data_IF_669053745095
#
_entry.id   IF_669053745095
#
_cell.length_a   1.000
_cell.length_b   1.000
_cell.length_c   1.000
_cell.angle_alpha   90.00
_cell.angle_beta   90.00
_cell.angle_gamma   90.00
#
_symmetry.space_group_name_H-M   'P 1'
#
loop_
_entity.id
_entity.type
_entity.pdbx_description
1 polymer ?
#
# COMPACT_ATOMS: atom_id res chain seq x y z
N UNK A 1 46.03 -18.76 8.95
CA UNK A 1 46.24 -18.12 7.99
C UNK A 1 45.45 -17.96 6.93
N UNK A 2 45.18 -17.08 6.13
CA UNK A 2 44.09 -16.53 5.04
C UNK A 2 43.10 -16.84 4.70
N UNK A 3 42.30 -16.08 5.32
CA UNK A 3 41.83 -14.77 4.29
C UNK A 3 40.38 -15.62 3.05
N UNK A 4 39.30 -14.77 3.03
CA UNK A 4 38.86 -13.97 3.30
C UNK A 4 36.93 -13.81 2.69
N UNK A 5 36.55 -13.15 3.42
CA UNK A 5 35.04 -12.81 2.36
C UNK A 5 34.17 -12.92 1.58
N UNK A 6 32.69 -13.25 2.26
CA UNK A 6 31.47 -12.44 2.34
C UNK A 6 31.00 -12.36 0.94
N UNK A 7 29.69 -12.26 0.52
CA UNK A 7 28.84 -11.68 -0.36
C UNK A 7 28.18 -12.77 -1.30
N UNK A 8 26.95 -12.40 -1.36
CA UNK A 8 25.86 -11.93 -1.50
C UNK A 8 25.09 -11.21 -3.04
N UNK A 9 25.29 -12.54 -3.63
CA UNK A 9 24.07 -11.80 -4.91
C UNK A 9 23.02 -12.80 -5.29
N UNK A 10 21.72 -12.65 -4.75
CA UNK A 10 20.82 -11.49 -6.05
C UNK A 10 21.10 -11.77 -7.16
N UNK A 11 19.81 -12.93 -7.61
CA UNK A 11 19.29 -13.23 -9.13
C UNK A 11 18.06 -13.79 -9.32
N UNK A 12 16.69 -12.80 -9.53
CA UNK A 12 15.34 -12.73 -9.81
C UNK A 12 15.87 -12.52 -11.32
N UNK A 13 15.03 -13.34 -12.18
CA UNK A 13 14.13 -13.06 -13.22
C UNK A 13 14.25 -13.95 -14.04
N UNK A 14 13.67 -15.56 -14.61
CA UNK A 14 13.12 -15.49 -15.77
C UNK A 14 11.85 -15.12 -16.08
N UNK A 15 11.89 -14.59 -17.45
CA UNK A 15 10.83 -13.90 -17.92
C UNK A 15 10.41 -15.19 -18.76
N UNK A 16 9.50 -15.97 -18.76
CA UNK A 16 9.16 -16.85 -20.27
C UNK A 16 7.89 -16.23 -20.68
N UNK A 17 7.59 -15.97 -22.55
CA UNK A 17 6.99 -15.38 -22.91
C UNK A 17 6.19 -15.94 -24.18
N UNK A 18 5.39 -15.67 -24.19
CA UNK A 18 4.16 -15.94 -25.26
C UNK A 18 3.37 -16.98 -25.45
N UNK A 19 2.12 -17.01 -25.42
CA UNK A 19 1.66 -16.89 -27.03
C UNK A 19 0.12 -16.49 -26.89
N UNK A 20 0.05 -15.55 -27.95
CA UNK A 20 -1.34 -14.90 -28.49
C UNK A 20 -2.06 -16.12 -29.20
N UNK A 21 -3.12 -16.53 -28.90
CA UNK A 21 -4.33 -16.98 -30.10
C UNK A 21 -5.82 -16.65 -29.75
N UNK A 22 -6.27 -15.48 -30.64
CA UNK A 22 -7.42 -14.55 -30.76
C UNK A 22 -8.45 -15.95 -31.57
N UNK A 23 -9.39 -16.17 -31.49
CA UNK A 23 -10.88 -16.37 -31.95
C UNK A 23 -12.25 -15.93 -31.27
N UNK A 24 -12.78 -15.63 -32.29
CA UNK A 24 -14.05 -14.93 -31.52
C UNK A 24 -15.61 -16.00 -31.66
N UNK A 25 -16.18 -15.72 -31.00
CA UNK A 25 -17.90 -15.83 -31.16
C UNK A 25 -18.61 -17.36 -31.54
N UNK A 26 -19.71 -17.17 -31.17
CA UNK A 26 -20.45 -17.42 -29.78
C UNK A 26 -21.45 -18.49 -29.96
N UNK A 27 -22.29 -18.79 -28.57
CA UNK A 27 -22.87 -19.84 -28.73
C UNK A 27 -24.04 -19.16 -27.54
N UNK A 28 -25.43 -19.45 -28.47
CA UNK A 28 -26.82 -19.39 -27.33
C UNK A 28 -27.57 -20.40 -26.92
N UNK A 29 -27.77 -20.17 -25.40
CA UNK A 29 -29.30 -20.71 -25.35
C UNK A 29 -29.67 -20.16 -23.35
N UNK A 30 -30.78 -20.14 -23.53
CA UNK A 30 -30.86 -19.87 -21.69
C UNK A 30 -31.43 -20.99 -21.18
N UNK A 31 -31.22 -20.87 -19.77
CA UNK A 31 -31.65 -21.54 -19.18
C UNK A 31 -31.79 -21.24 -17.24
N UNK A 32 -33.54 -20.84 -17.68
CA UNK A 32 -34.79 -20.24 -16.24
C UNK A 32 -34.12 -19.66 -15.07
N UNK A 33 -34.35 -18.44 -15.22
CA UNK A 33 -34.88 -17.76 -13.82
C UNK A 33 -35.75 -18.86 -12.95
N UNK A 34 -35.28 -19.11 -11.54
CA UNK A 34 -35.98 -19.31 -10.77
C UNK A 34 -35.77 -18.23 -9.61
N UNK A 35 -37.29 -17.47 -9.36
CA UNK A 35 -37.74 -16.76 -8.50
C UNK A 35 -37.46 -17.46 -7.35
N UNK A 36 -37.25 -17.93 -6.08
CA UNK A 36 -37.87 -18.28 -4.28
C UNK A 36 -37.68 -16.99 -3.58
N UNK A 37 -38.44 -16.07 -3.62
CA UNK A 37 -38.98 -15.27 -2.20
C UNK A 37 -39.43 -15.89 -1.23
N UNK A 38 -38.55 -16.45 0.08
CA UNK A 38 -39.29 -15.68 1.23
C UNK A 38 -38.31 -16.27 2.43
N UNK A 39 -38.28 -14.41 3.22
CA UNK A 39 -37.86 -14.97 4.67
C UNK A 39 -37.51 -15.90 5.37
N UNK A 40 -36.25 -15.44 5.55
CA UNK A 40 -35.56 -16.27 7.30
C UNK A 40 -34.47 -15.93 7.52
N UNK A 41 -34.27 -14.79 8.85
CA UNK A 41 -33.38 -14.51 9.61
C UNK A 41 -31.77 -13.75 9.26
N UNK A 42 -32.15 -12.52 10.18
CA UNK A 42 -30.80 -12.01 10.10
C UNK A 42 -29.77 -12.16 9.76
N UNK A 43 -29.27 -12.10 8.74
CA UNK A 43 -27.79 -12.30 8.32
C UNK A 43 -26.98 -11.48 9.81
N UNK A 44 -26.19 -12.55 10.58
CA UNK A 44 -24.88 -11.52 10.94
C UNK A 44 -24.44 -10.39 10.69
N UNK A 45 -24.83 -9.50 10.77
CA UNK A 45 -24.07 -7.94 10.20
C UNK A 45 -22.57 -8.29 11.00
N UNK A 46 -21.68 -8.56 10.06
CA UNK A 46 -20.47 -8.59 10.55
C UNK A 46 -19.83 -7.35 11.00
N UNK A 47 -19.64 -7.64 12.71
CA UNK A 47 -19.48 -7.02 14.02
C UNK A 47 -18.56 -5.68 12.88
N UNK A 48 -19.02 -5.19 12.30
CA UNK A 48 -18.17 -4.21 11.46
C UNK A 48 -17.09 -3.52 12.23
N UNK A 49 -16.07 -3.36 11.80
CA UNK A 49 -14.65 -3.42 12.79
C UNK A 49 -14.69 -2.48 13.00
N UNK A 50 -14.58 -1.82 14.23
CA UNK A 50 -15.31 -0.39 14.84
C UNK A 50 -14.23 0.34 14.30
N UNK A 51 -14.37 0.92 13.64
CA UNK A 51 -13.81 2.32 13.12
C UNK A 51 -12.73 2.13 12.01
N UNK A 52 -12.70 2.09 10.66
CA UNK A 52 -11.71 1.87 9.55
C UNK A 52 -10.63 3.23 9.76
N UNK A 53 -10.94 4.25 10.74
CA UNK A 53 -10.08 5.33 10.62
C UNK A 53 -9.20 5.40 12.13
N UNK A 54 -7.96 5.39 11.46
CA UNK A 54 -6.23 5.15 11.79
C UNK A 54 -7.22 6.30 13.14
N UNK A 55 -6.08 6.25 14.40
CA UNK A 55 -6.48 7.19 15.18
C UNK A 55 -4.77 8.06 14.89
N UNK A 56 -5.33 9.47 15.40
CA UNK A 56 -4.24 10.81 14.89
C UNK A 56 -3.08 10.81 16.31
N UNK A 57 -3.68 10.28 17.50
CA UNK A 57 -3.21 10.46 18.97
C UNK A 57 -3.56 9.20 19.52
N UNK A 58 -2.73 8.89 20.79
CA UNK A 58 -3.43 7.71 21.76
C UNK A 58 -4.63 8.19 22.08
N UNK A 59 -4.91 9.68 22.24
CA UNK A 59 -6.19 9.50 23.04
C UNK A 59 -7.21 9.08 22.80
N UNK A 60 -7.27 9.82 21.18
CA UNK A 60 -8.77 9.31 20.48
C UNK A 60 -8.25 7.58 19.59
N UNK A 61 -7.45 6.83 20.24
CA UNK A 61 -6.96 5.26 20.09
C UNK A 61 -8.16 4.66 20.40
N UNK A 62 -8.76 3.65 19.69
CA UNK A 62 -10.15 2.98 20.14
C UNK A 62 -8.98 2.05 20.87
N UNK A 63 -9.93 0.98 22.24
CA UNK A 63 -9.33 0.23 22.92
C UNK A 63 -8.69 -0.91 22.26
N UNK A 64 -9.25 -1.20 20.93
CA UNK A 64 -7.96 -2.45 20.33
C UNK A 64 -6.82 -2.08 19.14
N UNK A 65 -6.98 -0.64 19.32
CA UNK A 65 -5.33 0.19 18.62
C UNK A 65 -4.65 0.88 19.61
N UNK A 66 -4.69 0.69 20.88
CA UNK A 66 -4.32 0.99 22.13
C UNK A 66 -3.50 -0.49 22.21
N UNK A 67 -4.02 -1.62 22.53
CA UNK A 67 -4.07 -3.21 22.55
C UNK A 67 -2.97 -3.57 21.71
N UNK A 68 -2.91 -3.02 20.70
CA UNK A 68 -2.15 -3.26 19.21
C UNK A 68 -0.81 -2.53 19.63
N UNK A 69 -0.70 -1.37 19.98
CA UNK A 69 0.39 -0.67 20.75
C UNK A 69 0.88 -0.64 22.02
N UNK A 70 -0.16 -1.10 22.85
CA UNK A 70 0.90 -1.90 24.33
C UNK A 70 1.22 -3.27 23.85
N UNK A 71 0.64 -4.04 23.23
CA UNK A 71 1.33 -5.38 23.79
C UNK A 71 3.02 -4.98 22.54
N UNK A 72 2.91 -4.40 21.10
CA UNK A 72 4.04 -4.28 20.73
C UNK A 72 5.31 -3.59 21.20
N UNK A 73 4.95 -2.83 22.30
CA UNK A 73 5.73 -1.91 23.16
C UNK A 73 6.47 -3.00 24.09
N UNK A 74 5.78 -3.93 24.26
CA UNK A 74 6.25 -5.23 25.75
C UNK A 74 6.89 -6.26 24.70
N UNK A 75 7.21 -5.88 23.65
CA UNK A 75 7.86 -7.03 22.80
C UNK A 75 7.08 -7.74 22.04
N UNK A 76 5.70 -8.16 21.83
CA UNK A 76 5.22 -9.48 21.70
C UNK A 76 5.03 -9.51 20.41
N UNK A 77 5.19 -10.63 19.82
CA UNK A 77 4.88 -11.01 18.46
C UNK A 77 3.75 -10.91 17.77
N UNK A 78 3.82 -10.50 16.27
CA UNK A 78 2.22 -10.07 16.03
C UNK A 78 1.24 -11.08 16.00
N UNK A 79 1.46 -12.37 16.38
CA UNK A 79 0.78 -13.64 16.34
C UNK A 79 0.17 -13.47 17.52
N UNK A 80 0.45 -13.15 18.78
CA UNK A 80 0.17 -13.00 19.89
C UNK A 80 -0.61 -11.58 20.26
N UNK A 81 -0.21 -10.99 20.12
CA UNK A 81 -1.35 -9.54 19.43
C UNK A 81 -2.57 -9.66 19.00
N UNK A 82 -2.14 -10.60 17.76
CA UNK A 82 -3.49 -10.12 16.83
C UNK A 82 -4.48 -11.21 17.54
N UNK A 83 -3.74 -12.54 18.27
CA UNK A 83 -4.72 -13.50 18.86
C UNK A 83 -5.10 -12.48 20.44
N UNK A 84 -4.75 -12.00 20.98
CA UNK A 84 -5.27 -10.70 21.93
C UNK A 84 -6.01 -9.83 21.14
N UNK A 85 -6.14 -9.46 19.81
CA UNK A 85 -7.53 -8.71 19.46
C UNK A 85 -8.25 -9.49 18.68
N UNK A 86 -8.45 -10.44 18.36
CA UNK A 86 -9.12 -11.47 18.01
C UNK A 86 -10.37 -11.74 19.27
N UNK A 87 -10.06 -11.82 20.32
CA UNK A 87 -10.04 -12.00 21.54
C UNK A 87 -10.98 -10.99 22.06
N UNK A 88 -10.49 -10.10 22.28
CA UNK A 88 -11.39 -8.24 22.40
C UNK A 88 -12.45 -8.69 21.55
N UNK A 89 -12.28 -8.40 20.36
CA UNK A 89 -13.16 -7.58 19.38
C UNK A 89 -14.00 -8.89 18.58
N UNK A 90 -13.53 -10.14 18.98
CA UNK A 90 -14.30 -11.19 18.56
C UNK A 90 -14.14 -11.38 16.74
N UNK A 91 -13.52 -10.72 16.50
CA UNK A 91 -13.52 -10.63 14.96
C UNK A 91 -12.09 -11.00 14.34
N UNK A 92 -11.87 -12.25 13.29
CA UNK A 92 -11.07 -12.71 12.57
C UNK A 92 -10.61 -11.94 12.15
N UNK A 93 -9.16 -11.59 11.66
CA UNK A 93 -8.16 -10.63 10.68
C UNK A 93 -7.63 -11.23 10.08
N UNK A 94 -7.24 -10.55 9.46
CA UNK A 94 -5.80 -11.21 8.24
C UNK A 94 -4.47 -11.53 9.13
N UNK A 95 -3.48 -12.16 8.68
CA UNK A 95 -1.85 -12.09 9.42
C UNK A 95 -1.28 -10.53 9.87
N UNK A 96 -1.09 -9.93 8.82
CA UNK A 96 -0.58 -9.02 8.22
C UNK A 96 -1.67 -7.93 9.23
N UNK A 97 -2.97 -7.43 9.44
CA UNK A 97 -3.80 -7.08 10.27
C UNK A 97 -3.00 -5.83 10.68
N UNK A 98 -2.71 -6.44 12.08
CA UNK A 98 -2.38 -6.02 13.42
C UNK A 98 -1.28 -5.11 12.92
N UNK A 99 0.09 -5.40 12.28
CA UNK A 99 0.99 -5.12 11.82
C UNK A 99 0.47 -3.80 10.85
N UNK A 100 0.19 -4.03 9.95
CA UNK A 100 -0.67 -3.08 8.82
C UNK A 100 -1.28 -1.70 9.76
N UNK A 101 -1.68 -2.20 10.85
CA UNK A 101 -2.23 -1.11 11.71
C UNK A 101 -1.61 -0.48 12.08
N UNK A 102 -0.69 -1.11 13.19
CA UNK A 102 0.16 -0.54 14.07
C UNK A 102 1.44 0.06 13.31
N UNK A 103 1.88 0.21 12.30
CA UNK A 103 2.60 1.08 11.04
C UNK A 103 2.07 2.29 10.78
N UNK A 104 0.57 2.36 10.79
CA UNK A 104 0.00 3.55 9.82
C UNK A 104 -0.48 4.22 11.61
N UNK A 105 -0.73 3.81 12.78
CA UNK A 105 -0.99 4.39 13.97
C UNK A 105 0.49 5.05 13.77
N UNK A 106 1.96 4.66 13.65
CA UNK A 106 3.01 4.94 14.42
C UNK A 106 2.98 6.04 13.51
N UNK A 107 2.64 6.15 12.10
CA UNK A 107 2.65 7.16 11.12
C UNK A 107 2.40 8.32 11.19
N UNK A 108 1.27 8.05 11.67
CA UNK A 108 0.33 8.95 12.28
C UNK A 108 1.03 9.85 13.48
N UNK A 109 1.52 8.98 14.56
CA UNK A 109 2.03 9.72 15.77
C UNK A 109 3.23 10.33 15.10
N UNK A 110 3.93 9.87 14.15
CA UNK A 110 5.09 11.25 13.93
C UNK A 110 4.58 12.20 13.29
N UNK A 111 5.49 13.21 13.90
CA UNK A 111 5.44 14.46 13.35
C UNK A 111 6.36 15.04 12.87
N UNK A 112 6.81 15.65 11.78
CA UNK A 112 8.05 15.97 11.41
C UNK A 112 7.81 17.51 11.82
N UNK A 113 9.27 17.67 12.56
CA UNK A 113 9.21 19.29 13.14
C UNK A 113 9.41 19.78 12.39
N UNK A 114 8.51 21.05 12.78
CA UNK A 114 8.47 22.82 11.83
C UNK A 114 9.53 22.95 11.51
N UNK A 115 10.73 22.95 12.60
CA UNK A 115 12.15 23.84 12.04
C UNK A 115 12.85 22.36 10.57
N UNK A 116 11.93 21.36 10.61
CA UNK A 116 12.66 20.45 9.32
C UNK A 116 12.11 20.50 8.02
N UNK A 117 10.65 21.46 8.45
CA UNK A 117 9.34 21.30 6.69
C UNK A 117 10.73 22.57 5.81
N UNK A 118 11.52 23.67 5.93
CA UNK A 118 12.03 24.22 5.31
C UNK A 118 13.22 23.14 4.37
N UNK A 119 14.04 22.13 5.33
CA UNK A 119 14.81 21.52 4.68
C UNK A 119 13.94 19.91 3.63
N UNK A 120 12.42 19.66 4.02
CA UNK A 120 12.15 18.98 3.41
C UNK A 120 11.70 19.36 2.29
N UNK A 121 11.31 20.58 2.46
CA UNK A 121 11.01 21.25 0.53
C UNK A 121 11.65 21.26 0.16
N UNK A 122 13.79 21.97 0.58
CA UNK A 122 14.57 21.83 -0.22
C UNK A 122 15.16 20.37 -0.67
N UNK A 123 14.78 19.75 0.24
CA UNK A 123 15.41 17.82 -0.44
C UNK A 123 14.23 17.76 -1.39
N UNK A 124 12.92 17.49 -1.34
CA UNK A 124 12.19 17.42 -2.35
C UNK A 124 12.20 18.07 -3.41
N UNK A 125 12.45 19.57 -3.52
CA UNK A 125 13.06 20.19 -4.90
C UNK A 125 14.42 19.75 -5.58
N UNK A 126 15.35 18.91 -4.87
CA UNK A 126 16.78 18.35 -5.37
C UNK A 126 16.08 17.01 -6.06
N UNK A 127 15.34 16.26 -4.90
CA UNK A 127 15.60 15.20 -5.57
C UNK A 127 14.28 15.19 -6.99
N UNK A 128 13.21 16.13 -7.03
CA UNK A 128 12.83 16.23 -8.10
C UNK A 128 13.45 16.87 -9.26
N UNK A 129 14.09 17.46 -8.81
CA UNK A 129 15.48 17.63 -10.30
C UNK A 129 15.81 16.82 -10.67
N UNK A 130 16.45 16.19 -10.11
CA UNK A 130 17.20 14.77 -10.12
C UNK A 130 16.85 13.84 -11.19
N UNK A 131 15.36 13.65 -10.22
CA UNK A 131 14.20 12.53 -10.95
C UNK A 131 13.94 13.12 -12.47
N UNK A 132 13.91 14.48 -12.57
CA UNK A 132 13.57 14.87 -13.85
C UNK A 132 14.62 14.38 -15.13
N UNK A 133 15.73 15.09 -14.65
CA UNK A 133 17.30 14.57 -15.58
C UNK A 133 17.11 12.86 -15.55
N UNK A 134 16.95 11.87 -14.69
CA UNK A 134 17.10 10.86 -14.78
C UNK A 134 15.96 10.40 -15.90
N UNK A 135 15.22 10.61 -15.52
CA UNK A 135 13.79 10.21 -16.98
C UNK A 135 13.76 10.47 -18.04
N UNK A 136 14.54 11.47 -18.32
CA UNK A 136 15.13 12.08 -19.79
C UNK A 136 16.01 11.34 -20.00
N UNK A 137 16.98 10.61 -19.30
CA UNK A 137 18.16 9.75 -19.93
C UNK A 137 17.29 8.54 -19.73
N UNK A 138 16.59 7.99 -19.16
CA UNK A 138 15.79 6.76 -19.39
C UNK A 138 14.38 6.87 -20.66
N UNK A 139 14.22 8.17 -20.72
CA UNK A 139 13.17 8.33 -22.33
C UNK A 139 13.94 7.59 -23.42
N UNK A 140 15.24 8.61 -23.34
CA UNK A 140 16.06 7.93 -24.73
C UNK A 140 16.12 6.21 -24.80
N UNK A 141 16.93 6.37 -23.47
CA UNK A 141 17.38 5.23 -23.80
C UNK A 141 16.25 3.93 -23.87
N UNK A 142 14.87 4.26 -23.65
CA UNK A 142 13.42 3.34 -23.91
C UNK A 142 13.20 3.12 -25.79
N UNK A 143 14.38 4.58 -26.48
CA UNK A 143 13.81 4.84 -27.61
C UNK A 143 12.96 5.82 -28.27
N UNK A 144 12.46 6.83 -27.05
CA UNK A 144 11.59 7.83 -26.98
C UNK A 144 12.36 9.27 -26.99
N UNK A 145 11.69 10.32 -27.34
CA UNK A 145 12.72 11.77 -27.14
C UNK A 145 13.45 12.30 -26.60
N UNK A 146 14.66 13.07 -26.97
CA UNK A 146 15.78 13.76 -25.88
C UNK A 146 14.68 15.16 -25.81
N UNK A 147 14.19 15.12 -24.32
CA UNK A 147 13.98 15.87 -23.82
C UNK A 147 14.76 17.18 -22.44
N UNK A 148 14.13 18.08 -22.50
CA UNK A 148 15.29 18.71 -21.37
C UNK A 148 14.26 18.58 -20.20
N UNK A 149 15.09 18.38 -19.68
CA UNK A 149 13.77 17.95 -17.85
C UNK A 149 13.55 19.35 -17.53
N UNK A 150 13.39 20.38 -17.64
CA UNK A 150 12.28 20.98 -17.31
C UNK A 150 10.72 20.91 -18.41
N UNK A 151 10.75 20.04 -19.20
CA UNK A 151 9.75 20.06 -20.25
C UNK A 151 9.29 18.50 -19.31
N UNK A 152 10.09 17.65 -19.17
CA UNK A 152 9.72 16.96 -18.13
C UNK A 152 8.93 17.22 -16.84
N UNK A 153 9.34 17.91 -16.28
CA UNK A 153 9.04 18.42 -14.78
C UNK A 153 7.60 19.05 -15.28
N UNK A 154 7.45 19.92 -16.17
CA UNK A 154 6.26 20.23 -16.87
C UNK A 154 5.03 18.97 -16.81
N UNK A 155 5.61 18.37 -17.44
CA UNK A 155 4.40 17.04 -18.19
C UNK A 155 3.91 16.52 -17.20
N UNK A 156 5.18 16.20 -15.67
CA UNK A 156 4.72 15.38 -14.76
C UNK A 156 3.67 16.09 -13.60
N UNK A 157 3.96 17.07 -13.60
CA UNK A 157 2.70 18.59 -12.97
C UNK A 157 1.60 18.55 -13.15
N UNK A 158 1.52 18.58 -14.95
CA UNK A 158 0.06 18.14 -15.78
C UNK A 158 -0.31 16.90 -15.37
N UNK A 159 -0.04 16.15 -15.83
CA UNK A 159 -0.47 14.54 -15.33
C UNK A 159 -0.79 14.11 -13.83
N UNK A 160 -0.08 14.81 -12.86
CA UNK A 160 -0.48 15.10 -11.36
C UNK A 160 -1.98 15.85 -11.31
N UNK A 161 -1.91 16.98 -11.54
CA UNK A 161 -3.29 17.97 -11.80
C UNK A 161 -4.73 16.99 -11.93
N UNK A 162 -4.22 16.25 -13.17
CA UNK A 162 -5.14 15.61 -14.02
C UNK A 162 -5.57 14.35 -12.97
N UNK A 163 -4.69 13.84 -12.66
CA UNK A 163 -4.68 12.59 -11.40
C UNK A 163 -5.94 12.56 -10.29
N UNK A 164 -6.14 13.78 -10.01
CA UNK A 164 -7.15 14.43 -9.25
C UNK A 164 -8.74 14.60 -9.42
N UNK A 165 -9.20 14.07 -10.79
CA UNK A 165 -9.88 14.51 -11.36
C UNK A 165 -10.67 13.14 -12.02
N UNK A 166 -10.70 12.12 -11.23
CA UNK A 166 -11.31 10.66 -11.85
C UNK A 166 -12.30 10.54 -10.21
#
# INVERSE_FOLDING_TARGET
MAVKEDESTSECLELDTLALADTRTPSSSPRKRRVAAKNGEGSPRKKAVSSNKVPTCLEEASPEDRLIITMKEQGHSWGEIRAAWEKLTGVKVSNQYCSVRHHRIKANFTVIDERDVPKLIEARQIVEKEMCTYIAKTLVSLGGGDYAAAVIQKKLKELDKQGGTQ
#
